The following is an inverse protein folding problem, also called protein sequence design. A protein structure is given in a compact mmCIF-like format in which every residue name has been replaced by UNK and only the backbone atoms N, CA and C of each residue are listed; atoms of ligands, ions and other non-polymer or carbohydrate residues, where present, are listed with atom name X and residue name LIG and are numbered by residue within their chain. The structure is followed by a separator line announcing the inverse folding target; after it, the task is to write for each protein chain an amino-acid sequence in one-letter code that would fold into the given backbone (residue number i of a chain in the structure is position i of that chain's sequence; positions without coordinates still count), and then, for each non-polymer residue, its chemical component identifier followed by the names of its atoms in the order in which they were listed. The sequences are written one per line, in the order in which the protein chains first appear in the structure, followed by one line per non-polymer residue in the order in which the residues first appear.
data_IF_807471835111
#
_entry.id   IF_807471835111
#
_cell.length_a   1.000
_cell.length_b   1.000
_cell.length_c   1.000
_cell.angle_alpha   90.00
_cell.angle_beta   90.00
_cell.angle_gamma   90.00
#
_symmetry.space_group_name_H-M   'P 1'
#
loop_
_entity.id
_entity.type
_entity.pdbx_description
1 polymer ?
#
# COMPACT_ATOMS: atom_id res chain seq x y z
N UNK A 1 -0.83 -9.61 -21.76
CA UNK A 1 -1.94 -9.08 -21.33
C UNK A 1 -1.57 -8.48 -20.36
N UNK A 2 -2.65 -7.84 -19.74
CA UNK A 2 -3.02 -7.07 -18.29
C UNK A 2 -3.68 -8.17 -17.37
N UNK A 3 -3.01 -8.75 -16.05
CA UNK A 3 -3.75 -9.04 -15.15
C UNK A 3 -4.39 -8.11 -14.34
N UNK A 4 -6.16 -8.13 -14.19
CA UNK A 4 -6.43 -7.31 -12.91
C UNK A 4 -6.50 -8.20 -12.03
N UNK A 5 -6.07 -7.82 -10.89
CA UNK A 5 -6.53 -8.38 -9.11
C UNK A 5 -7.43 -7.75 -8.36
N UNK A 6 -8.51 -8.20 -8.26
CA UNK A 6 -10.13 -7.65 -7.67
C UNK A 6 -10.47 -8.86 -6.68
N UNK A 7 -9.82 -8.53 -5.44
CA UNK A 7 -9.83 -10.09 -4.16
C UNK A 7 -9.77 -11.55 -4.95
N UNK A 8 -8.27 -11.63 -5.37
CA UNK A 8 -8.14 -12.31 -5.65
C UNK A 8 -6.37 -12.54 -5.61
N UNK A 9 -5.71 -13.30 -5.93
CA UNK A 9 -4.30 -13.82 -6.39
C UNK A 9 -3.57 -14.53 -7.57
N UNK A 10 -2.52 -14.11 -7.78
CA UNK A 10 -1.77 -14.55 -8.33
C UNK A 10 -0.23 -15.30 -8.28
N UNK A 11 -0.36 -16.09 -8.76
CA UNK A 11 1.29 -17.10 -8.42
C UNK A 11 1.81 -16.24 -9.57
N UNK A 12 3.40 -15.66 -9.32
CA UNK A 12 4.12 -15.36 -10.43
C UNK A 12 5.08 -16.61 -10.79
N UNK A 13 5.34 -17.37 -9.89
CA UNK A 13 6.06 -18.38 -10.04
C UNK A 13 6.06 -19.27 -8.24
N UNK A 14 6.68 -20.59 -8.39
CA UNK A 14 6.40 -21.26 -7.25
C UNK A 14 6.98 -20.58 -5.74
N UNK A 15 7.77 -19.39 -6.16
CA UNK A 15 7.98 -18.30 -4.70
C UNK A 15 7.26 -17.05 -4.60
N UNK A 16 6.69 -16.72 -5.26
CA UNK A 16 5.87 -15.55 -5.29
C UNK A 16 4.91 -15.42 -5.88
N UNK A 17 3.73 -15.05 -4.81
CA UNK A 17 2.37 -14.41 -5.12
C UNK A 17 2.16 -13.10 -5.10
N UNK A 18 1.13 -13.11 -5.96
CA UNK A 18 0.66 -11.36 -5.83
C UNK A 18 -1.14 -11.49 -5.43
N UNK A 19 -1.03 -10.88 -4.74
CA UNK A 19 -2.75 -10.35 -4.02
C UNK A 19 -2.89 -9.21 -4.54
N UNK A 20 -4.49 -9.05 -4.85
CA UNK A 20 -5.51 -7.83 -5.18
C UNK A 20 -6.01 -7.53 -3.33
N UNK A 21 -6.17 -6.15 -3.17
CA UNK A 21 -7.00 -6.46 -1.62
C UNK A 21 -8.06 -5.56 -2.54
N UNK A 22 -9.13 -5.34 -2.30
CA UNK A 22 -10.41 -4.29 -2.66
C UNK A 22 -10.92 -3.90 -1.65
N UNK A 23 -10.77 -2.44 -1.25
CA UNK A 23 -11.19 -1.92 0.17
C UNK A 23 -13.11 -1.33 -0.04
N UNK A 24 -13.51 -1.92 0.80
CA UNK A 24 -14.67 -1.24 1.43
C UNK A 24 -14.79 -0.09 1.31
N UNK A 25 -15.76 0.95 0.76
CA UNK A 25 -16.22 1.89 0.73
C UNK A 25 -15.52 2.80 2.28
N UNK A 26 -16.75 1.98 2.89
CA UNK A 26 -16.58 2.37 4.55
C UNK A 26 -14.65 2.80 5.09
N UNK A 27 -13.96 2.01 4.36
CA UNK A 27 -12.19 2.09 4.55
C UNK A 27 -11.88 3.52 4.42
N UNK A 28 -12.27 4.27 3.18
CA UNK A 28 -12.30 5.49 3.02
C UNK A 28 -13.19 6.78 3.50
N UNK A 29 -13.85 6.95 4.17
CA UNK A 29 -14.36 7.29 4.79
C UNK A 29 -13.66 8.48 5.44
N UNK A 30 -13.47 9.64 6.21
CA UNK A 30 -12.94 10.40 6.81
C UNK A 30 -13.03 10.31 8.36
N UNK A 31 -14.29 9.72 8.68
CA UNK A 31 -14.46 9.07 10.34
C UNK A 31 -14.02 8.58 10.74
N UNK A 32 -13.52 7.35 9.55
CA UNK A 32 -13.49 5.80 9.88
C UNK A 32 -12.01 6.30 10.65
N UNK A 33 -12.09 5.32 11.81
CA UNK A 33 -10.66 5.64 12.77
C UNK A 33 -10.38 4.05 13.51
N UNK A 34 -11.41 2.90 13.15
CA UNK A 34 -10.86 1.75 13.03
C UNK A 34 -9.77 0.70 12.07
N UNK A 35 -9.14 0.13 12.87
CA UNK A 35 -8.35 -0.87 12.24
C UNK A 35 -9.67 -1.65 11.10
N UNK A 36 -8.88 -2.92 9.96
CA UNK A 36 -10.09 -3.74 9.18
C UNK A 36 -10.83 -4.56 10.03
N UNK A 37 -11.89 -4.45 9.02
CA UNK A 37 -12.68 -5.91 10.23
C UNK A 37 -12.12 -6.80 10.46
N UNK A 38 -11.86 -7.74 11.56
CA UNK A 38 -11.10 -8.62 12.06
C UNK A 38 -11.43 -10.02 10.85
N UNK A 39 -10.59 -10.53 10.15
CA UNK A 39 -10.36 -11.48 9.50
C UNK A 39 -10.57 -10.79 7.77
N UNK A 40 -11.32 -9.50 7.31
CA UNK A 40 -11.33 -8.91 6.14
C UNK A 40 -10.78 -9.50 5.20
N UNK A 41 -8.78 -9.67 5.39
CA UNK A 41 -7.89 -9.85 4.23
C UNK A 41 -8.12 -11.56 4.05
N UNK A 42 -8.11 -12.18 5.14
CA UNK A 42 -8.26 -13.98 5.17
C UNK A 42 -9.97 -14.34 4.45
N UNK A 43 -11.03 -13.50 4.36
CA UNK A 43 -11.43 -13.55 3.70
C UNK A 43 -11.77 -13.81 2.48
N UNK A 44 -10.73 -12.67 1.73
CA UNK A 44 -10.69 -12.02 0.62
C UNK A 44 -9.35 -12.67 -0.62
N UNK A 45 -8.52 -13.08 0.41
CA UNK A 45 -7.14 -13.18 0.24
C UNK A 45 -6.67 -14.89 0.89
N UNK A 46 -6.05 -15.59 0.08
CA UNK A 46 -5.49 -16.85 0.96
C UNK A 46 -3.65 -16.78 1.09
N UNK A 47 -3.47 -16.64 2.08
CA UNK A 47 -1.94 -16.55 2.18
C UNK A 47 -0.83 -17.36 2.25
N UNK A 48 -0.23 -17.99 1.57
CA UNK A 48 0.79 -19.23 1.32
C UNK A 48 1.81 -18.40 1.94
N UNK A 49 2.30 -19.01 3.10
CA UNK A 49 3.48 -18.88 4.02
C UNK A 49 4.95 -19.15 3.32
N UNK A 50 4.40 -20.12 2.59
CA UNK A 50 5.86 -20.63 1.79
C UNK A 50 6.44 -20.09 0.41
N UNK A 51 5.60 -19.19 0.38
CA UNK A 51 5.87 -17.72 -0.78
C UNK A 51 5.94 -16.54 -0.07
N UNK A 52 6.81 -15.71 -1.44
CA UNK A 52 7.09 -14.39 -0.71
C UNK A 52 5.65 -13.53 -1.22
N UNK A 53 5.19 -13.01 -0.21
CA UNK A 53 3.53 -12.34 -0.46
C UNK A 53 3.66 -11.15 -0.90
N UNK A 54 3.39 -10.46 -2.11
CA UNK A 54 2.78 -9.37 -2.25
C UNK A 54 1.61 -9.01 -2.33
N UNK A 55 1.21 -7.61 -1.52
CA UNK A 55 0.20 -6.96 -1.59
C UNK A 55 -0.13 -6.03 -2.14
N UNK A 56 -1.31 -6.00 -2.94
CA UNK A 56 -1.47 -4.74 -3.74
C UNK A 56 -2.86 -4.09 -3.16
N UNK A 57 -2.90 -3.13 -2.41
CA UNK A 57 -3.88 -2.36 -1.46
C UNK A 57 -3.74 -0.88 -1.77
N UNK A 58 -4.99 -0.29 -2.03
CA UNK A 58 -4.84 1.03 -2.54
C UNK A 58 -4.41 1.96 -1.31
N UNK A 59 -4.96 1.84 -0.22
CA UNK A 59 -4.73 2.33 1.16
C UNK A 59 -3.58 1.97 1.60
N UNK A 60 -2.74 3.09 2.15
CA UNK A 60 -1.73 2.37 3.42
C UNK A 60 -1.84 2.85 4.58
N UNK A 61 -2.93 3.60 5.27
CA UNK A 61 -3.65 3.86 6.61
C UNK A 61 -3.25 2.16 7.21
N UNK A 62 -3.55 0.94 6.64
CA UNK A 62 -4.20 -0.26 7.34
C UNK A 62 -2.79 -1.00 7.41
N UNK A 63 -1.93 -0.59 7.45
CA UNK A 63 -0.57 -1.31 7.41
C UNK A 63 -0.25 -2.10 8.54
N UNK A 64 -0.89 -2.26 9.68
CA UNK A 64 -1.01 -2.86 10.65
C UNK A 64 -2.05 -4.09 9.80
N UNK A 65 -3.01 -4.27 9.99
CA UNK A 65 -3.78 -5.00 9.17
C UNK A 65 -3.34 -6.39 8.05
N UNK A 66 -2.38 -4.97 7.23
CA UNK A 66 -1.52 -6.13 6.19
C UNK A 66 -0.56 -7.08 7.10
N UNK A 67 0.37 -6.44 7.90
CA UNK A 67 1.26 -7.22 8.62
C UNK A 67 0.91 -8.18 9.53
N UNK A 68 -0.06 -7.97 10.39
CA UNK A 68 -0.61 -9.28 11.05
C UNK A 68 -1.67 -10.37 9.95
N UNK A 69 -1.63 -10.10 8.70
CA UNK A 69 -2.60 -11.26 8.00
C UNK A 69 -1.49 -12.12 7.17
N UNK A 70 -0.17 -11.52 7.30
CA UNK A 70 1.39 -12.48 6.70
C UNK A 70 1.63 -12.06 5.48
N UNK A 71 2.05 -10.87 5.07
CA UNK A 71 1.86 -10.46 3.58
C UNK A 71 3.34 -9.94 3.86
N UNK A 72 4.57 -9.99 3.20
CA UNK A 72 5.99 -10.01 3.70
C UNK A 72 6.07 -8.42 2.40
N UNK A 73 5.21 -8.01 1.70
CA UNK A 73 5.50 -6.30 0.75
C UNK A 73 4.72 -6.41 0.59
N UNK A 74 3.82 -4.69 1.08
CA UNK A 74 2.65 -3.96 0.60
C UNK A 74 2.94 -2.90 -0.37
N UNK A 75 2.42 -2.87 -1.15
CA UNK A 75 2.44 -1.67 -2.69
C UNK A 75 1.26 -0.79 -2.38
N UNK A 76 1.22 0.15 -1.82
CA UNK A 76 -0.23 1.42 -1.49
C UNK A 76 0.35 2.94 -2.43
N UNK A 77 -0.45 3.15 -2.25
CA UNK A 77 -0.81 4.75 -3.08
C UNK A 77 -2.09 5.42 -2.27
N UNK A 78 -3.01 5.94 -3.15
CA UNK A 78 -4.02 6.90 -2.62
C UNK A 78 -3.71 8.01 -2.26
N UNK A 79 -2.95 8.53 -1.72
CA UNK A 79 -2.55 10.02 -0.88
C UNK A 79 -2.05 10.42 -1.85
N UNK A 80 -1.32 10.33 -3.01
CA UNK A 80 -1.18 11.26 -4.54
C UNK A 80 0.59 12.14 -3.57
N UNK A 81 1.24 11.75 -2.60
CA UNK A 81 2.06 12.31 -1.76
C UNK A 81 1.93 13.52 -1.00
N UNK A 82 0.44 13.58 -0.78
CA UNK A 82 -0.40 14.64 -0.25
C UNK A 82 -0.40 15.83 -0.53
N UNK A 83 -0.87 16.08 -2.02
CA UNK A 83 -1.11 17.77 -2.68
C UNK A 83 0.28 18.14 -2.22
N UNK A 84 0.27 18.65 -1.34
CA UNK A 84 1.93 19.99 -0.87
C UNK A 84 2.59 19.00 0.17
N UNK A 85 3.70 18.83 -0.23
CA UNK A 85 4.46 18.19 0.56
C UNK A 85 5.61 18.86 1.14
N UNK A 86 5.86 19.04 2.60
CA UNK A 86 7.39 19.39 2.85
C UNK A 86 8.47 18.76 2.30
N UNK A 87 9.58 19.29 2.55
CA UNK A 87 11.05 19.02 2.13
C UNK A 87 10.98 17.89 3.23
N UNK A 88 10.79 17.61 3.86
CA UNK A 88 11.10 16.48 4.85
C UNK A 88 10.56 14.88 4.84
N UNK A 89 9.11 15.47 3.46
CA UNK A 89 8.36 14.00 2.96
C UNK A 89 7.54 13.87 3.88
N UNK A 90 6.76 15.30 4.57
CA UNK A 90 5.58 14.99 5.57
C UNK A 90 4.72 16.01 4.54
N UNK A 91 3.57 14.84 4.11
CA UNK A 91 2.44 15.38 3.62
C UNK A 91 1.16 16.21 4.05
N UNK A 92 1.12 17.19 3.78
CA UNK A 92 0.33 18.98 4.67
C UNK A 92 -1.03 18.31 4.41
N UNK A 93 -1.38 18.35 3.39
CA UNK A 93 -2.74 18.17 3.77
C UNK A 93 -3.09 16.44 2.33
N UNK A 94 -3.57 15.39 3.38
CA UNK A 94 -4.39 14.09 2.49
C UNK A 94 -5.68 14.47 1.56
N UNK A 95 -5.78 13.72 0.43
CA UNK A 95 -7.65 13.92 -0.39
C UNK A 95 -8.76 13.65 0.89
N UNK A 96 -7.95 12.71 1.96
CA UNK A 96 -8.99 12.37 3.06
C UNK A 96 -8.91 13.83 4.29
N UNK A 97 -8.36 14.59 3.81
CA UNK A 97 -7.86 16.19 4.66
C UNK A 97 -7.43 15.58 6.29
N UNK A 98 -6.46 14.39 6.14
CA UNK A 98 -5.52 13.87 7.42
C UNK A 98 -3.88 15.27 7.03
N UNK A 99 -3.90 16.02 8.68
CA UNK A 99 -2.74 17.09 8.19
C UNK A 99 -1.75 15.98 8.93
N UNK A 100 -0.35 16.44 8.08
CA UNK A 100 0.86 16.28 8.53
C UNK A 100 1.01 14.89 8.84
N UNK A 101 0.98 13.85 7.35
CA UNK A 101 0.14 12.97 7.64
C UNK A 101 1.92 11.96 6.78
N UNK A 102 2.94 10.98 7.73
CA UNK A 102 3.75 10.59 7.03
C UNK A 102 3.74 9.26 6.42
N UNK A 103 2.31 9.10 6.18
CA UNK A 103 2.58 7.75 5.27
C UNK A 103 2.06 8.14 3.76
N UNK A 104 2.04 9.53 3.44
CA UNK A 104 1.85 9.58 1.82
C UNK A 104 2.53 9.32 0.97
N UNK A 105 3.95 8.91 1.08
CA UNK A 105 4.95 8.27 0.39
C UNK A 105 6.24 7.97 1.38
N UNK A 106 6.68 6.71 0.34
CA UNK A 106 8.18 6.18 0.84
C UNK A 106 8.06 4.64 1.32
N UNK A 107 8.90 4.42 2.11
CA UNK A 107 9.10 3.01 2.54
C UNK A 107 9.14 2.91 4.24
N UNK A 108 8.39 2.13 4.78
CA UNK A 108 7.88 1.77 6.16
C UNK A 108 8.31 0.19 6.70
N UNK A 109 8.81 0.16 7.56
CA UNK A 109 8.58 -1.59 8.06
C UNK A 109 7.97 -1.78 9.12
N UNK A 110 7.00 -2.46 9.52
CA UNK A 110 6.83 -3.24 10.41
C UNK A 110 6.33 -4.59 11.03
N UNK A 111 6.91 -4.98 11.73
CA UNK A 111 7.66 -6.47 11.77
C UNK A 111 8.67 -6.78 11.26
N UNK A 112 7.95 -7.95 10.01
CA UNK A 112 9.42 -8.82 9.28
C UNK A 112 8.26 -7.78 8.01
N UNK A 113 7.40 -7.32 7.52
CA UNK A 113 6.85 -6.91 6.44
C UNK A 113 7.42 -5.25 6.12
N UNK A 114 7.32 -5.14 4.70
CA UNK A 114 7.80 -3.79 4.08
C UNK A 114 6.56 -3.27 3.36
N UNK A 115 6.17 -1.85 3.80
CA UNK A 115 5.03 -1.63 3.03
C UNK A 115 5.63 0.01 2.39
N UNK A 116 5.61 -0.27 0.84
CA UNK A 116 5.94 1.23 -0.08
C UNK A 116 4.72 1.94 -0.65
N UNK A 117 5.12 3.12 -0.40
CA UNK A 117 3.96 3.83 -0.77
C UNK A 117 4.23 5.09 -1.81
N UNK A 118 3.73 4.96 -2.99
CA UNK A 118 4.01 5.66 -4.40
C UNK A 118 3.18 6.73 -4.15
N UNK A 119 3.79 8.16 -4.61
CA UNK A 119 2.93 9.58 -4.78
C UNK A 119 2.15 9.26 -6.38
N UNK A 120 2.78 7.95 -7.27
CA UNK A 120 1.85 8.03 -8.10
C UNK A 120 1.95 8.98 -9.43
N UNK A 121 1.69 8.97 -10.45
CA UNK A 121 1.62 9.85 -11.78
C UNK A 121 0.04 10.99 -11.56
N UNK A 122 -0.30 10.27 -11.22
CA UNK A 122 -1.86 11.35 -11.47
C UNK A 122 -1.86 12.40 -10.44
N UNK A 123 -2.92 13.29 -10.72
CA UNK A 123 -3.13 14.12 -9.27
C UNK A 123 -4.92 14.06 -9.03
N UNK A 124 -5.02 14.44 -7.94
CA UNK A 124 -6.32 14.12 -7.09
C UNK A 124 -7.30 15.43 -7.76
N UNK A 125 -8.41 15.60 -6.75
CA UNK A 125 -9.40 16.43 -6.84
C UNK A 125 -9.48 18.28 -7.15
N UNK A 126 -7.69 18.16 -6.92
CA UNK A 126 -7.07 19.38 -7.41
C UNK A 126 -5.45 19.33 -7.87
N UNK A 127 -5.85 19.77 -9.36
CA UNK A 127 -4.77 19.56 -10.04
C UNK A 127 -3.56 20.42 -9.90
N UNK A 128 -2.76 20.24 -8.59
CA UNK A 128 -1.87 21.16 -8.09
C UNK A 128 -1.00 19.76 -7.29
N UNK A 129 0.32 19.89 -7.60
CA UNK A 129 1.47 19.46 -7.02
C UNK A 129 2.55 20.43 -6.48
N UNK A 130 2.59 20.45 -5.02
CA UNK A 130 3.46 21.30 -4.76
C UNK A 130 4.82 20.89 -4.12
N UNK A 131 6.03 20.39 -4.83
CA UNK A 131 7.17 19.70 -3.51
C UNK A 131 6.71 18.34 -3.86
N UNK A 132 6.35 17.96 -4.94
CA UNK A 132 5.75 16.38 -4.90
C UNK A 132 5.51 16.42 -6.21
N UNK A 133 6.77 15.53 -6.87
CA UNK A 133 6.86 15.01 -8.42
C UNK A 133 6.34 13.54 -8.44
N UNK A 134 5.86 13.58 -9.56
CA UNK A 134 4.98 12.24 -9.99
C UNK A 134 6.39 11.31 -9.92
N UNK A 135 6.17 9.79 -9.23
CA UNK A 135 6.78 8.80 -9.01
C UNK A 135 6.85 7.50 -9.86
N UNK A 136 8.09 7.20 -9.87
CA UNK A 136 7.51 5.68 -10.78
C UNK A 136 8.72 4.77 -9.87
N UNK A 137 8.11 3.84 -9.05
CA UNK A 137 8.66 3.38 -8.10
C UNK A 137 9.44 1.79 -8.48
N UNK A 138 10.86 1.52 -8.98
CA UNK A 138 11.17 0.15 -9.11
C UNK A 138 11.66 -0.59 -8.43
N UNK A 139 11.17 -1.92 -8.05
CA UNK A 139 11.71 -2.86 -6.90
C UNK A 139 12.03 -3.99 -7.15
N UNK A 140 13.44 -3.79 -6.45
CA UNK A 140 14.30 -4.97 -7.16
C UNK A 140 13.97 -6.21 -6.05
N UNK A 141 13.44 -7.53 -5.98
CA UNK A 141 13.64 -8.47 -5.47
C UNK A 141 14.80 -9.62 -5.92
N UNK A 142 15.39 -9.80 -4.24
CA UNK A 142 16.69 -10.68 -4.68
C UNK A 142 16.39 -11.77 -3.28
N UNK A 143 16.26 -12.58 -3.62
CA UNK A 143 16.70 -13.92 -2.69
C UNK A 143 17.66 -13.84 -1.92
N UNK A 144 17.66 -14.19 -0.48
CA UNK A 144 18.73 -14.16 0.17
C UNK A 144 19.50 -15.50 0.59
N UNK A 145 20.41 -15.30 0.05
CA UNK A 145 21.08 -16.78 0.28
C UNK A 145 21.10 -16.98 1.58
N UNK A 146 20.38 -18.13 2.38
CA UNK A 146 20.98 -18.66 3.42
C UNK A 146 22.09 -19.03 3.50
N UNK A 147 23.66 -18.40 4.11
CA UNK A 147 24.97 -18.81 4.44
C UNK A 147 25.32 -19.24 5.44
#
# INVERSE_FOLDING_TARGET
GIVYLSNNSLDIDDNICVHGLDLLKKYYYRRYKGGMDTGYIKEHIDIDRDKFNILLAHSPLFIKDYEESGVDLALAGHFHGGTIRFPCGVGVMTPQFHFFNRLVVGMKKVGNMVQIIGAGLGTHSINIRLNDMSELIVINLKCRNKS
#
